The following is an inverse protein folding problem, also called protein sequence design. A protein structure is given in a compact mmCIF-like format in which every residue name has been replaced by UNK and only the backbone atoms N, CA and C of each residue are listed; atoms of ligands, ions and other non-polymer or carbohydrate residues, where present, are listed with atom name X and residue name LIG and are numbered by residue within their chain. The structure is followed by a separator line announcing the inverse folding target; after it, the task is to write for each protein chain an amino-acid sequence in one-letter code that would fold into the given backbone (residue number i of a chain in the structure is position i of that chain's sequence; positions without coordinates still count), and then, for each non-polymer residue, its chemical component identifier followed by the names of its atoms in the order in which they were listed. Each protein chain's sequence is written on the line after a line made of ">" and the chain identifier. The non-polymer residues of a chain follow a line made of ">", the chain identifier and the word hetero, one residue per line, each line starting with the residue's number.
data_IF_711832399215
#
_entry.id   IF_711832399215
#
_cell.length_a   1.000
_cell.length_b   1.000
_cell.length_c   1.000
_cell.angle_alpha   90.00
_cell.angle_beta   90.00
_cell.angle_gamma   90.00
#
_symmetry.space_group_name_H-M   'P 1'
#
loop_
_entity.id
_entity.type
_entity.pdbx_description
1 polymer ?
#
# COMPACT_ATOMS: atom_id res chain seq x y z
N UNK A 1 -9.85 -13.92 -4.29
CA UNK A 1 -8.40 -13.71 -5.49
C UNK A 1 -7.39 -13.02 -4.24
N UNK A 2 -6.20 -13.10 -4.54
CA UNK A 2 -5.57 -12.39 -3.81
C UNK A 2 -4.21 -11.60 -4.36
N UNK A 3 -4.25 -10.23 -3.82
CA UNK A 3 -3.18 -9.14 -4.63
C UNK A 3 -1.97 -8.90 -3.60
N UNK A 4 -0.83 -9.07 -3.75
CA UNK A 4 0.26 -8.09 -3.20
C UNK A 4 0.27 -6.83 -3.48
N UNK A 5 0.74 -5.77 -2.28
CA UNK A 5 1.43 -4.36 -3.27
C UNK A 5 2.59 -4.62 -3.83
N UNK A 6 2.19 -3.44 -4.58
CA UNK A 6 3.95 -3.40 -5.76
C UNK A 6 4.43 -2.78 -4.58
N UNK A 7 5.45 -2.81 -4.36
CA UNK A 7 7.05 -2.59 -3.54
C UNK A 7 7.73 -1.43 -4.53
N UNK A 8 7.82 -0.66 -4.32
CA UNK A 8 9.25 0.32 -4.35
C UNK A 8 10.29 -0.22 -3.71
N UNK A 9 11.56 -0.89 -4.37
CA UNK A 9 12.72 -1.27 -3.81
C UNK A 9 13.68 0.15 -3.32
N UNK A 10 13.80 1.28 -3.53
CA UNK A 10 14.29 2.23 -3.48
C UNK A 10 13.89 2.22 -1.84
N UNK A 11 12.64 2.42 -1.77
CA UNK A 11 11.70 2.37 -0.36
C UNK A 11 12.27 1.66 0.79
N UNK A 12 12.23 0.30 0.04
CA UNK A 12 12.94 -0.91 1.20
C UNK A 12 14.35 -0.72 1.19
N UNK A 13 15.25 -0.58 0.29
CA UNK A 13 16.61 -0.35 0.50
C UNK A 13 17.02 0.60 1.45
N UNK A 14 15.97 2.22 1.50
CA UNK A 14 16.84 3.48 1.91
C UNK A 14 15.89 2.91 3.56
N UNK A 15 14.82 2.50 4.05
CA UNK A 15 14.43 1.40 5.41
C UNK A 15 15.16 0.60 5.94
N UNK A 16 16.07 -0.27 5.14
CA UNK A 16 16.50 -1.29 5.70
C UNK A 16 18.40 -0.51 6.00
N UNK A 17 18.42 0.68 4.96
CA UNK A 17 19.70 1.02 5.35
C UNK A 17 19.64 1.77 6.95
N UNK A 18 18.72 2.46 6.91
CA UNK A 18 17.93 3.44 7.94
C UNK A 18 18.03 2.44 9.16
N UNK A 19 17.40 1.57 9.46
CA UNK A 19 17.66 0.18 10.38
C UNK A 19 19.01 0.19 10.71
N UNK A 20 19.83 -0.90 9.70
CA UNK A 20 21.09 -0.91 9.92
C UNK A 20 22.02 -0.04 10.20
N UNK A 21 21.81 1.23 10.37
CA UNK A 21 22.75 2.42 10.75
C UNK A 21 22.18 2.22 12.07
N UNK A 22 21.17 2.50 12.37
CA UNK A 22 20.61 2.68 13.53
C UNK A 22 20.97 1.65 14.58
N UNK A 23 20.26 -0.07 14.21
CA UNK A 23 21.35 -1.24 14.90
C UNK A 23 22.57 -0.71 15.39
N UNK A 24 23.80 -0.14 14.46
CA UNK A 24 25.17 -0.08 14.67
C UNK A 24 25.05 1.02 15.65
N UNK A 25 24.68 2.06 15.93
CA UNK A 25 24.74 3.26 16.57
C UNK A 25 24.25 2.69 18.00
N UNK A 26 23.32 1.50 18.26
CA UNK A 26 23.08 1.16 19.53
C UNK A 26 23.79 0.58 19.94
N UNK A 27 25.36 0.03 19.36
CA UNK A 27 26.42 -0.75 19.73
C UNK A 27 26.75 0.33 20.49
N UNK A 28 27.01 1.56 20.10
CA UNK A 28 28.25 2.87 20.28
C UNK A 28 27.86 3.74 21.19
N UNK A 29 26.35 3.18 21.64
CA UNK A 29 25.66 4.07 22.34
C UNK A 29 25.15 3.23 23.71
N UNK A 30 26.11 3.94 25.16
CA UNK A 30 26.23 3.67 25.98
C UNK A 30 24.87 3.50 27.09
N UNK A 31 24.50 4.60 26.63
CA UNK A 31 22.92 4.89 27.70
C UNK A 31 21.69 4.46 26.29
N UNK A 32 20.24 3.94 27.28
CA UNK A 32 19.22 3.38 26.92
C UNK A 32 18.44 4.29 26.40
N UNK A 33 18.80 5.78 25.62
CA UNK A 33 17.75 6.43 25.46
C UNK A 33 16.42 6.06 24.68
N UNK A 34 15.17 6.68 25.93
CA UNK A 34 14.02 6.10 25.26
C UNK A 34 13.47 6.43 23.72
N UNK A 35 14.55 7.85 23.39
CA UNK A 35 14.28 8.13 22.14
C UNK A 35 14.65 7.10 21.33
N UNK A 36 15.61 6.83 21.12
CA UNK A 36 16.21 5.52 20.27
C UNK A 36 15.33 4.23 20.13
N UNK A 37 14.79 4.32 21.31
CA UNK A 37 13.63 2.34 20.80
C UNK A 37 12.78 3.21 20.32
N UNK A 38 11.97 4.25 20.44
CA UNK A 38 10.69 4.80 20.23
C UNK A 38 10.70 4.94 18.74
N UNK A 39 12.08 6.12 18.04
CA UNK A 39 12.63 5.69 16.96
C UNK A 39 12.73 4.50 15.95
N UNK A 40 13.51 3.22 16.68
CA UNK A 40 13.29 1.84 16.25
C UNK A 40 12.18 1.77 15.75
N UNK A 41 10.92 1.53 17.11
CA UNK A 41 9.55 0.80 16.97
C UNK A 41 8.73 1.49 15.64
N UNK A 42 9.01 2.83 15.55
CA UNK A 42 7.99 3.39 14.67
C UNK A 42 8.96 3.11 12.96
N UNK A 43 10.01 2.65 12.94
CA UNK A 43 10.41 2.32 11.92
C UNK A 43 10.31 0.86 11.54
N UNK A 44 9.77 -0.28 12.30
CA UNK A 44 9.77 -1.44 12.29
C UNK A 44 8.17 -1.80 11.74
N UNK A 45 7.60 -0.73 12.46
CA UNK A 45 6.05 -0.24 12.49
C UNK A 45 5.80 -0.15 10.58
N UNK A 46 6.64 1.18 9.98
CA UNK A 46 6.33 1.51 9.49
C UNK A 46 7.08 0.64 7.70
N UNK A 47 8.05 -0.15 8.84
CA UNK A 47 8.40 -1.40 7.34
C UNK A 47 7.24 -2.69 7.39
N UNK A 48 6.65 -2.99 8.54
CA UNK A 48 5.50 -3.58 8.35
C UNK A 48 4.76 -3.75 7.91
N UNK A 49 4.22 -2.74 8.02
CA UNK A 49 3.29 -1.82 6.97
C UNK A 49 3.12 -1.87 5.58
N UNK A 50 4.11 -1.71 4.77
CA UNK A 50 4.90 -1.91 3.73
C UNK A 50 4.50 -3.17 3.24
N UNK A 51 5.53 -4.84 4.40
CA UNK A 51 5.40 -5.66 3.74
C UNK A 51 4.21 -6.85 3.90
N UNK A 52 2.90 -6.49 4.84
CA UNK A 52 1.71 -6.74 5.14
C UNK A 52 0.68 -6.65 4.30
N UNK A 53 1.07 -5.27 4.02
CA UNK A 53 -0.14 -4.53 2.88
C UNK A 53 -0.55 -5.70 1.68
N UNK A 54 -1.77 -6.28 1.18
CA UNK A 54 -2.08 -6.58 0.59
C UNK A 54 -3.78 -6.97 0.31
N UNK A 55 -4.27 -7.16 -0.93
CA UNK A 55 -5.55 -7.29 -1.32
C UNK A 55 -6.38 -8.47 -1.07
N UNK A 56 -7.47 -8.94 -0.98
CA UNK A 56 -8.62 -9.80 -0.84
C UNK A 56 -9.62 -9.74 -1.75
N UNK A 57 -9.74 -9.78 -2.68
CA UNK A 57 -11.02 -9.82 -3.26
C UNK A 57 -11.80 -11.44 -2.86
N UNK A 58 -13.14 -10.94 -2.37
CA UNK A 58 -13.93 -12.20 -2.05
C UNK A 58 -15.08 -12.16 -3.13
N UNK A 59 -16.42 -12.84 -2.91
CA UNK A 59 -17.24 -13.00 -3.96
C UNK A 59 -18.26 -11.72 -3.50
N UNK A 60 -18.20 -10.94 -2.33
CA UNK A 60 -18.90 -9.82 -2.34
C UNK A 60 -18.23 -8.34 -1.84
N UNK A 61 -16.81 -8.73 -1.32
CA UNK A 61 -16.34 -7.69 -1.04
C UNK A 61 -15.01 -7.28 -1.25
N UNK A 62 -14.23 -6.49 -1.41
CA UNK A 62 -13.06 -5.66 -1.15
C UNK A 62 -12.54 -5.77 0.05
N UNK A 63 -11.49 -6.74 0.38
CA UNK A 63 -10.88 -7.02 2.20
C UNK A 63 -9.18 -5.97 1.92
N UNK A 64 -8.76 -4.66 1.74
CA UNK A 64 -8.01 -3.97 2.00
C UNK A 64 -7.15 -4.07 3.45
N UNK A 65 -5.97 -4.81 3.22
CA UNK A 65 -5.20 -4.94 4.35
C UNK A 65 -3.89 -3.71 4.18
N UNK A 66 -3.57 -3.07 4.79
CA UNK A 66 -2.61 -1.99 5.40
C UNK A 66 -1.61 -2.37 6.73
N UNK A 67 -0.73 -2.96 6.44
CA UNK A 67 0.29 -3.28 7.37
C UNK A 67 -0.54 -4.38 8.11
N UNK A 68 -0.49 -4.09 9.65
CA UNK A 68 -0.97 -5.22 10.48
C UNK A 68 -2.20 -4.51 11.11
N UNK A 69 -2.25 -2.98 11.02
CA UNK A 69 -3.59 -2.63 11.94
C UNK A 69 -4.90 -2.25 11.31
N UNK A 70 -4.82 -1.87 9.70
CA UNK A 70 -5.42 -1.59 8.97
C UNK A 70 -6.14 -2.31 8.40
N UNK A 71 -7.55 -3.07 8.33
CA UNK A 71 -7.82 -3.94 7.78
C UNK A 71 -9.27 -3.29 7.49
N UNK A 72 -10.14 -3.18 5.86
CA UNK A 72 -11.07 -2.48 5.58
C UNK A 72 -11.70 -3.66 4.54
N UNK A 73 -12.49 -3.35 5.16
CA UNK A 73 -13.73 -4.55 3.96
C UNK A 73 -14.53 -3.32 3.77
N UNK A 74 -14.35 -3.55 2.15
CA UNK A 74 -15.25 -2.75 1.18
C UNK A 74 -16.36 -3.55 0.45
N UNK A 75 -17.58 -3.53 0.59
CA UNK A 75 -18.62 -4.06 0.16
C UNK A 75 -18.81 -3.79 -2.02
N UNK A 76 -18.96 -4.59 -2.81
CA UNK A 76 -18.59 -4.39 -4.13
C UNK A 76 -19.70 -2.85 -4.34
N UNK A 77 -20.56 -3.21 -3.77
CA UNK A 77 -21.93 -2.11 -4.35
C UNK A 77 -21.53 -0.70 -3.77
N UNK A 78 -20.63 -0.75 -3.04
CA UNK A 78 -20.09 0.86 -2.33
C UNK A 78 -19.01 1.25 -2.73
N UNK A 79 -18.46 0.71 -3.46
CA UNK A 79 -17.01 1.04 -4.67
C UNK A 79 -17.96 1.84 -5.73
N UNK A 80 -17.56 2.96 -6.18
CA UNK A 80 -17.89 4.31 -6.86
C UNK A 80 -17.10 4.30 -7.80
N UNK A 81 -16.12 4.20 -7.65
CA UNK A 81 -14.20 4.91 -8.13
C UNK A 81 -13.27 4.46 -7.10
N UNK A 82 -12.14 3.76 -8.43
CA UNK A 82 -10.47 3.50 -7.92
C UNK A 82 -9.99 4.62 -9.23
N UNK A 83 -9.12 5.45 -8.04
CA UNK A 83 -8.40 6.40 -8.93
C UNK A 83 -6.92 5.80 -8.41
N UNK A 84 -5.87 6.32 -9.93
CA UNK A 84 -4.52 6.49 -9.45
C UNK A 84 -4.10 7.55 -8.93
N UNK A 85 -3.16 7.74 -8.17
CA UNK A 85 -2.83 9.32 -7.16
C UNK A 85 -1.44 8.90 -7.56
N UNK A 86 -0.69 10.50 -7.99
CA UNK A 86 0.87 10.42 -8.04
C UNK A 86 1.67 9.89 -9.04
N UNK A 87 2.62 9.96 -9.25
CA UNK A 87 3.48 10.22 -10.52
C UNK A 87 4.33 8.57 -10.82
N UNK A 88 3.42 8.08 -12.18
CA UNK A 88 3.77 6.80 -13.17
C UNK A 88 5.50 7.49 -12.93
N UNK A 89 6.29 6.45 -12.60
CA UNK A 89 7.85 6.78 -13.04
C UNK A 89 7.78 5.59 -14.33
N UNK A 90 8.99 5.87 -15.02
CA UNK A 90 8.93 5.39 -16.69
C UNK A 90 8.80 4.14 -16.09
N UNK A 91 9.11 3.33 -15.08
CA UNK A 91 9.44 1.83 -14.84
C UNK A 91 8.49 0.98 -14.50
N UNK A 92 8.50 0.06 -14.99
CA UNK A 92 6.90 -0.82 -15.02
C UNK A 92 6.82 -1.48 -13.01
N UNK A 93 8.44 -1.91 -13.08
CA UNK A 93 8.38 -2.31 -11.18
C UNK A 93 8.30 -0.70 -10.52
N UNK A 94 8.45 0.70 -10.86
CA UNK A 94 8.38 1.52 -10.00
C UNK A 94 7.28 2.22 -9.96
N UNK A 95 6.59 2.95 -9.11
CA UNK A 95 5.71 3.77 -8.80
C UNK A 95 5.61 4.82 -7.74
N UNK A 96 5.31 5.88 -7.74
CA UNK A 96 5.08 6.79 -6.59
C UNK A 96 3.38 6.50 -6.53
N UNK A 97 2.79 5.94 -7.41
CA UNK A 97 1.42 6.28 -7.28
C UNK A 97 1.26 5.32 -6.13
N UNK A 98 -0.72 5.78 -5.64
CA UNK A 98 -1.02 5.21 -4.93
C UNK A 98 -2.57 4.62 -5.72
N UNK A 99 -3.05 4.09 -5.34
CA UNK A 99 -4.39 3.67 -5.12
C UNK A 99 -5.20 4.22 -3.96
N UNK A 100 -6.28 5.00 -4.77
CA UNK A 100 -7.16 5.45 -3.77
C UNK A 100 -8.98 5.00 -4.54
N UNK A 101 -9.13 4.11 -3.15
CA UNK A 101 -10.33 3.28 -3.57
C UNK A 101 -11.57 4.50 -2.64
N UNK A 102 -12.40 4.70 -3.30
CA UNK A 102 -13.23 5.86 -2.96
C UNK A 102 -14.68 4.98 -3.07
N UNK A 103 -15.64 4.94 -1.97
CA UNK A 103 -16.22 4.33 -1.71
C UNK A 103 -17.75 4.54 -0.39
N UNK A 104 -18.96 4.20 -0.20
CA UNK A 104 -20.10 5.11 0.14
C UNK A 104 -20.11 6.30 -0.66
N UNK A 105 -20.36 7.28 0.51
CA UNK A 105 -20.95 8.30 0.00
C UNK A 105 -19.62 9.20 0.36
N UNK A 106 -18.59 9.38 1.02
CA UNK A 106 -17.51 10.21 1.14
C UNK A 106 -16.07 9.78 1.69
N UNK A 107 -16.15 8.17 2.14
CA UNK A 107 -15.35 7.50 2.26
C UNK A 107 -14.09 7.09 0.97
N UNK A 108 -12.82 6.82 1.84
CA UNK A 108 -12.07 6.90 0.70
C UNK A 108 -11.03 5.85 1.64
N UNK A 109 -10.64 4.56 0.88
CA UNK A 109 -8.94 4.35 1.59
C UNK A 109 -7.78 4.58 0.80
N UNK A 110 -6.85 4.72 0.65
CA UNK A 110 -5.25 5.11 0.04
C UNK A 110 -4.70 4.03 0.44
N UNK A 111 -4.10 3.47 -0.81
CA UNK A 111 -3.34 2.30 -0.42
C UNK A 111 -2.11 2.00 -1.66
N UNK A 112 -1.46 0.89 -1.33
CA UNK A 112 -0.21 0.77 -2.82
C UNK A 112 -0.22 -0.16 -3.53
N UNK A 113 -0.07 0.77 -4.72
CA UNK A 113 -0.86 -0.11 -6.46
C UNK A 113 -0.42 -1.96 -5.85
N UNK A 114 -1.65 -2.49 -6.34
CA UNK A 114 -1.50 -3.60 -6.23
C UNK A 114 -0.07 -4.03 -7.23
N UNK A 115 0.20 -5.24 -7.49
CA UNK A 115 1.69 -5.86 -8.15
C UNK A 115 1.01 -6.17 -10.11
N UNK A 116 -0.25 -6.99 -9.90
CA UNK A 116 -1.03 -6.85 -10.96
C UNK A 116 -1.91 -6.30 -11.15
N UNK A 117 -1.52 -4.70 -11.28
CA UNK A 117 -2.89 -3.68 -11.68
C UNK A 117 -3.58 -3.93 -12.84
N UNK A 118 -3.38 -4.76 -14.17
CA UNK A 118 -4.39 -4.77 -14.69
C UNK A 118 -5.26 -5.98 -14.98
N UNK A 119 -4.99 -6.71 -13.79
CA UNK A 119 -5.69 -8.16 -13.54
C UNK A 119 -6.61 -7.46 -11.93
N UNK A 120 -5.81 -6.98 -11.36
CA UNK A 120 -6.64 -6.16 -10.53
C UNK A 120 -8.13 -5.18 -11.00
N UNK A 121 -7.91 -4.42 -12.08
CA UNK A 121 -8.95 -3.59 -12.62
C UNK A 121 -10.01 -4.62 -13.03
N UNK A 122 -9.31 -5.43 -14.46
CA UNK A 122 -10.23 -6.13 -14.55
C UNK A 122 -10.95 -7.11 -13.65
N UNK A 123 -10.87 -8.01 -12.84
CA UNK A 123 -11.74 -8.67 -11.84
C UNK A 123 -12.08 -7.57 -10.95
N UNK A 124 -12.05 -6.39 -10.75
CA UNK A 124 -12.95 -5.18 -9.78
C UNK A 124 -14.04 -5.10 -10.96
N UNK A 125 -13.37 -4.58 -12.32
CA UNK A 125 -14.51 -4.42 -13.23
C UNK A 125 -15.84 -5.26 -13.55
N UNK A 126 -15.12 -6.50 -13.52
CA UNK A 126 -15.85 -7.68 -13.22
C UNK A 126 -16.98 -7.83 -11.94
N UNK A 127 -16.71 -7.56 -11.03
CA UNK A 127 -17.26 -7.81 -9.42
C UNK A 127 -18.23 -6.47 -9.19
N UNK A 128 -17.85 -5.02 -9.73
CA UNK A 128 -18.56 -3.95 -9.97
C UNK A 128 -18.39 -2.94 -11.14
N UNK A 129 -19.46 -3.62 -11.51
CA UNK A 129 -19.64 -2.94 -13.18
C UNK A 129 -20.27 -1.62 -13.02
N UNK A 130 -20.51 -0.81 -11.76
CA UNK A 130 -21.13 0.57 -11.56
C UNK A 130 -19.50 1.48 -11.45
N UNK A 131 -18.51 0.42 -10.93
CA UNK A 131 -17.08 1.29 -10.73
C UNK A 131 -16.80 2.37 -12.13
N UNK A 132 -15.65 3.35 -11.86
CA UNK A 132 -15.44 4.10 -12.84
C UNK A 132 -13.84 4.34 -12.70
N UNK A 133 -12.78 3.62 -13.39
CA UNK A 133 -11.39 3.47 -13.48
C UNK A 133 -11.00 5.36 -14.03
N UNK A 134 -10.63 5.84 -13.03
CA UNK A 134 -9.71 7.23 -13.17
C UNK A 134 -8.70 7.45 -13.14
N UNK A 135 -8.44 7.93 -14.01
CA UNK A 135 -6.86 8.31 -14.59
C UNK A 135 -5.61 7.34 -14.37
N UNK A 136 -5.89 6.09 -14.83
CA UNK A 136 -5.69 4.97 -15.55
C UNK A 136 -4.06 5.20 -16.01
N UNK A 137 -3.33 4.60 -15.59
CA UNK A 137 -2.26 4.59 -16.43
C UNK A 137 -1.70 4.23 -17.56
N UNK A 138 -2.61 4.09 -18.40
CA UNK A 138 -2.71 4.04 -19.55
C UNK A 138 -3.45 5.09 -19.98
N UNK A 139 -2.41 6.47 -20.23
CA UNK A 139 -2.19 7.10 -21.54
C UNK A 139 -1.12 7.84 -21.92
N UNK A 140 -0.42 6.46 -22.63
CA UNK A 140 0.78 7.24 -23.38
C UNK A 140 1.20 6.11 -24.06
#
# INVERSE_FOLDING_TARGET
>A
MKFKAKKNPFHVIFITLFISIFLVSLFFHNESSIFFTLMMLLNIVNLSSFYFSHYNVTEASLIVKHGFVFHTEIPFEDIRHVKFSGKTLHSEKWTRQQLEIHYNLFDSVTTFVPKEEEKFIELLKENCPQMKVLNSPANK
#
